data_IF_603696012026
#
_entry.id   IF_603696012026
#
_cell.length_a   1.000
_cell.length_b   1.000
_cell.length_c   1.000
_cell.angle_alpha   90.00
_cell.angle_beta   90.00
_cell.angle_gamma   90.00
#
_symmetry.space_group_name_H-M   'P 1'
#
loop_
_entity.id
_entity.type
_entity.pdbx_description
1 polymer ?
#
# COMPACT_ATOMS: atom_id res chain seq x y z
N UNK A 1 21.66 7.96 -13.71
CA UNK A 1 22.28 8.87 -12.19
C UNK A 1 20.80 8.86 -11.55
N UNK A 2 20.22 8.08 -11.00
CA UNK A 2 19.37 8.34 -9.19
C UNK A 2 20.04 7.89 -8.10
N UNK A 3 20.48 9.48 -7.64
CA UNK A 3 21.00 9.31 -6.64
C UNK A 3 20.24 8.38 -5.55
N UNK A 4 20.57 7.74 -4.52
CA UNK A 4 19.52 7.39 -3.09
C UNK A 4 18.68 8.82 -2.85
N UNK A 5 17.26 8.09 -2.82
CA UNK A 5 16.17 8.91 -2.37
C UNK A 5 16.31 9.61 -1.06
N UNK A 6 16.87 10.51 -0.82
CA UNK A 6 17.27 11.18 -0.02
C UNK A 6 17.21 13.08 0.43
N UNK A 7 16.70 13.26 1.59
CA UNK A 7 16.50 14.66 1.43
C UNK A 7 17.91 15.02 2.42
N UNK A 8 18.40 15.18 1.48
CA UNK A 8 19.84 15.75 1.87
C UNK A 8 21.08 14.82 2.78
N UNK A 9 20.63 13.69 2.40
CA UNK A 9 21.26 12.84 3.33
C UNK A 9 20.69 12.01 3.99
N UNK A 10 19.46 12.39 3.90
CA UNK A 10 18.53 11.99 5.27
C UNK A 10 17.61 10.91 4.35
N UNK A 11 16.63 10.10 5.30
CA UNK A 11 15.77 8.72 4.56
C UNK A 11 14.58 9.24 4.92
N UNK A 12 13.84 10.57 5.41
CA UNK A 12 12.75 11.33 5.65
C UNK A 12 12.62 12.57 6.30
N UNK A 13 11.96 12.79 5.84
CA UNK A 13 11.65 14.44 6.64
C UNK A 13 11.61 14.59 7.96
N UNK A 14 11.16 13.59 8.56
CA UNK A 14 10.79 13.60 9.84
C UNK A 14 12.50 13.51 10.49
N UNK A 15 12.85 12.40 10.00
CA UNK A 15 14.63 11.85 10.39
C UNK A 15 15.10 13.21 10.04
N UNK A 16 15.27 14.21 9.06
CA UNK A 16 16.01 15.47 8.95
C UNK A 16 15.48 16.33 9.74
N UNK A 17 14.47 16.57 10.46
CA UNK A 17 13.97 17.14 11.78
C UNK A 17 14.13 16.94 12.83
N UNK A 18 14.19 15.56 13.24
CA UNK A 18 14.40 15.34 14.55
C UNK A 18 15.82 15.43 15.05
N UNK A 19 16.66 14.64 13.98
CA UNK A 19 18.36 15.38 13.79
C UNK A 19 18.95 16.53 14.05
N UNK A 20 18.08 17.59 13.33
CA UNK A 20 19.34 18.34 13.48
C UNK A 20 18.21 20.08 13.72
N UNK A 21 16.75 19.49 14.62
CA UNK A 21 16.39 20.53 15.72
C UNK A 21 16.63 20.18 17.13
N UNK A 22 16.56 20.85 17.91
CA UNK A 22 16.43 21.26 19.20
C UNK A 22 15.25 20.53 19.88
N UNK A 23 15.37 19.53 20.88
CA UNK A 23 13.85 18.82 21.03
C UNK A 23 12.71 19.63 21.36
N UNK A 24 12.94 21.37 21.68
CA UNK A 24 11.87 21.81 21.85
C UNK A 24 11.33 22.04 20.77
N UNK A 25 12.42 22.77 19.85
CA UNK A 25 11.73 23.24 18.69
C UNK A 25 11.23 22.10 17.56
N UNK A 26 11.84 20.93 17.50
CA UNK A 26 11.16 19.68 16.57
C UNK A 26 10.09 19.78 17.19
N UNK A 27 9.72 19.65 18.68
CA UNK A 27 8.25 19.35 18.96
C UNK A 27 7.26 20.46 18.74
N UNK A 28 7.67 21.80 18.83
CA UNK A 28 6.47 22.81 17.93
C UNK A 28 6.55 22.59 16.45
N UNK A 29 7.63 22.53 15.46
CA UNK A 29 7.99 21.88 14.19
C UNK A 29 6.68 21.28 13.62
N UNK A 30 6.71 19.52 14.52
CA UNK A 30 5.88 18.71 14.32
C UNK A 30 4.63 19.11 14.81
N UNK A 31 4.54 19.64 15.87
CA UNK A 31 2.98 20.37 15.80
C UNK A 31 2.38 21.43 14.84
N UNK A 32 3.28 21.96 14.66
CA UNK A 32 2.86 22.95 13.42
C UNK A 32 2.73 21.87 12.16
N UNK A 33 3.16 21.21 11.38
CA UNK A 33 3.28 20.27 10.39
C UNK A 33 2.51 19.28 10.40
N UNK A 34 1.95 18.50 11.57
CA UNK A 34 1.85 17.45 11.60
C UNK A 34 0.29 17.56 12.55
N UNK A 35 -0.08 18.25 13.46
CA UNK A 35 -0.89 18.18 14.27
C UNK A 35 -0.75 17.69 15.58
N UNK A 36 -1.44 17.73 15.84
CA UNK A 36 -1.95 16.65 17.68
C UNK A 36 -3.26 15.71 17.74
N UNK A 37 -2.80 14.57 18.01
CA UNK A 37 -4.23 13.41 18.21
C UNK A 37 -4.68 13.79 19.65
N UNK A 38 -5.71 14.15 19.70
CA UNK A 38 -6.35 14.37 20.99
C UNK A 38 -5.47 15.11 22.17
N UNK A 39 -5.06 16.16 21.58
CA UNK A 39 -4.08 17.30 22.21
C UNK A 39 -2.38 17.15 23.16
N UNK A 40 -2.23 15.16 22.13
CA UNK A 40 -1.15 15.07 22.50
C UNK A 40 -0.36 14.57 20.98
N UNK A 41 1.13 14.76 21.25
CA UNK A 41 1.62 14.06 20.03
C UNK A 41 1.13 12.87 19.87
N UNK A 42 1.68 12.41 18.12
CA UNK A 42 1.03 11.16 17.63
C UNK A 42 2.11 9.78 18.92
N UNK A 43 1.24 8.72 19.19
CA UNK A 43 2.03 7.91 19.77
C UNK A 43 2.43 6.73 18.59
N UNK A 44 3.40 6.32 18.88
CA UNK A 44 4.76 5.21 18.10
C UNK A 44 3.89 4.28 19.13
N UNK A 45 3.59 3.14 18.23
CA UNK A 45 2.95 1.86 18.78
C UNK A 45 4.74 0.60 18.30
N UNK A 46 4.99 -0.16 19.36
CA UNK A 46 5.92 -1.11 19.02
C UNK A 46 5.22 -2.41 18.36
N UNK A 47 5.91 -2.32 16.85
CA UNK A 47 5.16 -3.60 16.02
C UNK A 47 5.31 -5.23 16.96
N UNK A 48 4.68 -6.57 16.79
CA UNK A 48 4.97 -7.50 17.18
C UNK A 48 6.59 -8.01 16.85
N UNK A 49 7.22 -8.80 17.99
CA UNK A 49 8.70 -9.26 17.33
C UNK A 49 8.63 -10.21 15.60
N UNK A 50 7.55 -10.70 15.45
CA UNK A 50 7.30 -11.76 14.85
C UNK A 50 7.36 -10.85 12.99
N UNK A 51 6.53 -9.99 13.55
CA UNK A 51 6.67 -8.59 12.14
C UNK A 51 7.51 -7.94 12.24
N UNK A 52 8.76 -7.63 13.26
CA UNK A 52 10.23 -6.69 12.89
C UNK A 52 10.93 -7.84 12.57
N UNK A 53 10.92 -9.32 12.92
CA UNK A 53 12.01 -10.59 12.70
C UNK A 53 11.26 -10.38 10.74
N UNK A 54 10.74 -10.45 10.78
CA UNK A 54 10.39 -10.47 8.52
C UNK A 54 10.79 -9.09 8.01
N UNK A 55 10.47 -7.91 8.78
CA UNK A 55 11.07 -6.67 8.44
C UNK A 55 12.52 -6.64 8.83
N UNK A 56 12.96 -6.98 9.16
CA UNK A 56 14.41 -7.01 9.27
C UNK A 56 15.33 -8.21 8.42
N UNK A 57 14.37 -9.05 7.85
CA UNK A 57 14.92 -10.42 7.59
C UNK A 57 14.60 -10.20 5.79
N UNK A 58 13.46 -9.28 5.47
CA UNK A 58 12.73 -8.89 3.62
C UNK A 58 13.33 -7.53 3.28
N UNK A 59 13.98 -6.65 4.53
CA UNK A 59 14.96 -5.50 4.37
C UNK A 59 13.72 -4.67 3.85
N UNK A 60 12.38 -4.35 4.93
CA UNK A 60 11.17 -3.33 4.21
C UNK A 60 11.13 -2.81 5.58
N UNK A 61 10.80 -1.55 5.56
CA UNK A 61 10.50 -0.43 7.14
C UNK A 61 9.03 -0.50 7.32
N UNK A 62 9.35 -1.03 8.95
CA UNK A 62 7.84 -1.34 9.34
C UNK A 62 7.74 -0.36 10.13
N UNK A 63 6.76 0.55 10.52
CA UNK A 63 6.27 1.80 11.16
C UNK A 63 4.74 1.41 11.94
N UNK A 64 4.01 2.36 12.90
CA UNK A 64 3.06 1.72 13.71
C UNK A 64 2.73 3.34 14.34
N UNK A 65 1.89 3.52 14.33
CA UNK A 65 1.26 4.75 15.30
C UNK A 65 -0.58 4.74 15.36
N UNK A 66 -0.42 5.16 16.99
CA UNK A 66 -2.23 5.37 17.38
C UNK A 66 -2.55 6.56 17.09
N UNK A 67 -3.88 6.29 16.54
CA UNK A 67 -4.53 7.23 16.75
C UNK A 67 -5.58 7.34 17.82
N UNK A 68 -5.72 8.19 18.59
CA UNK A 68 -6.77 7.98 19.95
C UNK A 68 -7.69 8.85 19.74
N UNK A 69 -8.72 8.56 20.88
CA UNK A 69 -10.28 9.23 20.71
C UNK A 69 -10.55 9.71 22.51
N UNK A 70 -11.58 10.24 22.75
CA UNK A 70 -11.77 10.05 23.63
C UNK A 70 -13.09 8.61 23.90
N UNK A 71 -13.05 8.15 25.61
CA UNK A 71 -13.63 7.12 26.15
C UNK A 71 -15.15 7.27 25.75
N UNK A 72 -15.68 6.69 25.13
CA UNK A 72 -16.90 6.61 24.82
C UNK A 72 -17.76 5.55 26.40
N UNK A 73 -18.59 5.47 26.39
CA UNK A 73 -18.92 4.54 27.37
C UNK A 73 -20.06 3.36 26.99
N UNK A 74 -20.73 3.80 25.68
CA UNK A 74 -21.05 2.66 24.93
C UNK A 74 -20.60 1.85 23.38
N UNK A 75 -19.37 2.28 22.97
CA UNK A 75 -18.46 2.19 21.94
C UNK A 75 -17.27 1.39 22.44
N UNK A 76 -16.97 0.49 22.04
CA UNK A 76 -15.40 -0.13 22.11
C UNK A 76 -14.42 0.97 20.92
N UNK A 77 -13.32 0.59 21.32
CA UNK A 77 -12.65 1.36 20.25
C UNK A 77 -12.06 0.77 19.25
N UNK A 78 -12.25 0.82 17.78
CA UNK A 78 -12.25 -0.40 16.77
C UNK A 78 -11.35 0.15 15.66
N UNK A 79 -9.89 -0.71 15.27
CA UNK A 79 -9.90 -1.01 13.89
C UNK A 79 -8.08 -0.54 13.73
N UNK A 80 -7.39 -1.50 13.52
CA UNK A 80 -5.78 -1.35 12.99
C UNK A 80 -5.92 -1.08 11.22
N UNK A 81 -5.69 -0.29 11.08
CA UNK A 81 -5.81 -0.37 9.10
C UNK A 81 -3.75 -0.37 8.84
N UNK A 82 -3.33 -1.18 7.45
CA UNK A 82 -2.14 -0.87 7.51
C UNK A 82 -2.15 -0.34 5.60
N UNK A 83 -0.96 -0.12 5.79
CA UNK A 83 -0.56 0.95 3.85
C UNK A 83 0.58 -0.11 3.80
N UNK A 84 0.49 -1.09 2.61
CA UNK A 84 2.20 -1.06 1.93
C UNK A 84 2.31 -0.84 0.23
N UNK A 85 3.81 0.70 0.66
CA UNK A 85 4.29 0.67 -0.63
C UNK A 85 5.40 -0.32 -0.72
N UNK A 86 5.61 -0.57 -2.18
CA UNK A 86 6.28 -0.66 -2.82
C UNK A 86 7.31 -0.38 -4.03
N UNK A 87 8.27 -0.90 -4.60
CA UNK A 87 8.68 -0.72 -5.85
C UNK A 87 8.31 -2.11 -6.62
N UNK A 88 8.73 -1.89 -8.07
CA UNK A 88 8.96 -3.47 -8.44
C UNK A 88 10.26 -4.04 -8.41
N UNK A 89 10.13 -5.30 -8.84
CA UNK A 89 11.40 -5.93 -8.62
C UNK A 89 12.31 -6.75 -9.66
N UNK A 90 11.46 -6.84 -10.55
CA UNK A 90 12.16 -7.05 -11.97
C UNK A 90 12.39 -5.70 -12.98
N UNK A 91 13.41 -6.06 -13.89
CA UNK A 91 13.20 -4.80 -14.85
C UNK A 91 12.06 -4.75 -15.81
N UNK A 92 11.42 -3.81 -16.17
CA UNK A 92 10.62 -3.98 -17.10
C UNK A 92 10.67 -4.50 -18.10
N UNK A 93 11.84 -4.64 -18.48
CA UNK A 93 12.11 -5.56 -20.07
C UNK A 93 11.73 -7.00 -19.55
N UNK A 94 11.88 -8.06 -18.43
CA UNK A 94 11.19 -8.60 -18.48
C UNK A 94 9.99 -9.42 -18.46
N UNK A 95 10.05 -10.74 -18.87
CA UNK A 95 8.33 -11.57 -19.30
C UNK A 95 7.46 -10.53 -18.23
N UNK A 96 6.11 -10.32 -18.40
CA UNK A 96 4.95 -10.30 -17.85
C UNK A 96 4.79 -11.13 -16.75
N UNK A 97 4.48 -12.53 -16.80
CA UNK A 97 4.38 -13.24 -15.96
C UNK A 97 5.50 -13.35 -14.60
N UNK A 98 6.88 -13.11 -15.16
CA UNK A 98 8.06 -13.10 -13.77
C UNK A 98 7.87 -11.89 -13.11
N UNK A 99 7.65 -10.78 -13.85
CA UNK A 99 7.69 -9.23 -13.04
C UNK A 99 6.32 -9.14 -11.64
N UNK A 100 5.12 -10.25 -12.12
CA UNK A 100 4.34 -10.17 -11.26
C UNK A 100 4.45 -11.24 -10.29
N UNK A 101 5.47 -12.27 -10.61
CA UNK A 101 5.66 -13.02 -9.58
C UNK A 101 6.84 -12.94 -8.71
N UNK A 102 7.40 -12.41 -9.05
CA UNK A 102 8.43 -11.39 -8.45
C UNK A 102 7.89 -9.95 -7.25
N UNK A 103 6.55 -9.49 -7.96
CA UNK A 103 6.31 -8.79 -6.83
C UNK A 103 5.40 -9.47 -5.78
N UNK A 104 4.78 -10.77 -6.18
CA UNK A 104 3.92 -11.38 -5.08
C UNK A 104 4.77 -12.33 -3.98
N UNK A 105 6.03 -12.73 -4.31
CA UNK A 105 7.32 -12.80 -3.68
C UNK A 105 7.62 -12.01 -2.45
N UNK A 106 7.61 -10.35 -3.13
CA UNK A 106 7.96 -9.57 -2.48
C UNK A 106 6.85 -9.17 -1.39
N UNK A 107 5.97 -9.06 -1.80
CA UNK A 107 4.93 -8.84 -0.89
C UNK A 107 4.74 -9.78 -0.27
N UNK A 108 4.55 -10.89 -0.31
CA UNK A 108 3.91 -11.79 0.84
C UNK A 108 4.59 -11.68 2.01
N UNK A 109 5.77 -11.42 2.16
CA UNK A 109 6.43 -11.50 3.51
C UNK A 109 5.99 -9.93 4.18
N UNK A 110 5.68 -9.35 3.38
CA UNK A 110 5.38 -7.81 4.26
C UNK A 110 3.74 -8.04 4.30
N UNK A 111 2.75 -8.83 3.91
CA UNK A 111 1.39 -8.87 3.77
C UNK A 111 1.67 -10.16 5.19
N UNK A 112 2.47 -10.93 5.24
CA UNK A 112 2.44 -11.44 6.74
C UNK A 112 2.90 -10.92 8.05
N UNK A 113 4.02 -9.97 7.76
CA UNK A 113 3.84 -8.98 8.91
C UNK A 113 3.38 -7.92 9.09
N UNK A 114 2.19 -7.59 8.24
CA UNK A 114 1.23 -6.81 8.76
C UNK A 114 0.13 -7.76 9.09
N UNK A 115 -0.31 -8.79 8.70
CA UNK A 115 -1.25 -10.13 9.89
C UNK A 115 -0.71 -10.46 11.15
N UNK A 116 0.65 -10.34 10.70
CA UNK A 116 0.97 -10.75 12.37
C UNK A 116 1.26 -9.50 13.30
N UNK A 117 0.76 -8.36 13.04
CA UNK A 117 0.35 -6.52 13.48
C UNK A 117 -0.65 -6.94 14.22
N UNK A 118 -1.59 -7.77 13.73
CA UNK A 118 -3.20 -8.32 13.75
C UNK A 118 -4.34 -6.57 12.88
N UNK A 119 -3.43 -6.69 11.74
CA UNK A 119 -4.39 -5.46 10.96
C UNK A 119 -5.63 -5.79 10.52
N UNK A 120 -6.94 -5.09 10.59
CA UNK A 120 -7.80 -5.85 9.83
C UNK A 120 -8.28 -5.18 8.63
N UNK A 121 -7.50 -4.09 8.02
CA UNK A 121 -7.91 -3.32 7.16
C UNK A 121 -6.58 -3.01 6.40
N UNK A 122 -5.65 -3.76 5.01
CA UNK A 122 -4.87 -3.79 4.34
C UNK A 122 -5.61 -3.16 3.12
N UNK A 123 -4.85 -2.23 2.72
CA UNK A 123 -4.44 -1.17 1.50
C UNK A 123 -2.74 -1.51 0.78
N UNK A 124 -3.00 -1.90 -0.44
CA UNK A 124 -2.05 -1.75 -1.56
C UNK A 124 -1.97 -0.64 -1.81
N UNK A 125 -1.10 -0.37 -2.68
CA UNK A 125 -0.87 0.79 -3.88
C UNK A 125 -1.47 1.09 -4.84
N UNK A 126 -1.74 1.89 -5.76
CA UNK A 126 -2.43 1.48 -7.17
C UNK A 126 -1.49 0.74 -8.04
N UNK A 127 -2.51 0.37 -8.47
CA UNK A 127 -1.99 -0.79 -10.00
C UNK A 127 -0.44 -1.95 -9.49
N UNK A 128 -0.34 -1.96 -8.14
CA UNK A 128 0.53 -2.48 -7.11
C UNK A 128 1.59 -3.80 -7.91
N UNK A 129 0.83 -4.37 -9.34
CA UNK A 129 0.90 -6.04 -9.76
C UNK A 129 1.64 -5.20 -10.97
N UNK A 130 2.16 -4.11 -11.19
CA UNK A 130 2.81 -3.28 -12.65
C UNK A 130 3.66 -2.43 -12.47
N UNK A 131 4.65 -1.95 -13.35
CA UNK A 131 5.34 -0.67 -13.22
C UNK A 131 4.03 -0.12 -13.58
N UNK A 132 4.45 1.18 -13.41
CA UNK A 132 3.39 2.11 -14.02
C UNK A 132 4.10 2.43 -14.87
N UNK A 133 3.65 1.71 -15.61
CA UNK A 133 4.07 1.94 -17.38
C UNK A 133 2.97 2.64 -18.36
N UNK A 134 1.93 3.55 -18.04
CA UNK A 134 1.09 4.27 -18.43
C UNK A 134 1.50 5.63 -19.48
N UNK A 135 3.12 5.78 -18.48
CA UNK A 135 3.58 6.88 -19.35
C UNK A 135 4.08 6.75 -20.79
N UNK A 136 4.36 5.02 -21.05
CA UNK A 136 5.08 4.78 -22.39
C UNK A 136 3.73 5.11 -24.03
N UNK A 137 2.40 5.12 -23.07
CA UNK A 137 1.41 4.61 -24.00
C UNK A 137 1.14 3.86 -24.94
N UNK A 138 1.94 2.75 -24.84
CA UNK A 138 1.95 1.02 -25.35
C UNK A 138 1.13 -0.08 -24.81
N UNK A 139 0.56 -0.43 -25.75
CA UNK A 139 -0.74 -1.35 -25.51
C UNK A 139 -0.37 -2.43 -25.39
N UNK A 140 0.90 -2.97 -24.92
CA UNK A 140 1.36 -4.30 -24.64
C UNK A 140 1.26 -4.12 -22.88
N UNK A 141 1.27 -3.30 -22.46
CA UNK A 141 1.12 -3.20 -21.12
C UNK A 141 -0.08 -3.77 -20.31
N UNK A 142 -1.21 -4.02 -21.44
CA UNK A 142 -2.53 -3.89 -21.19
C UNK A 142 -2.44 -5.87 -20.66
N UNK A 143 -1.67 -6.36 -21.08
CA UNK A 143 -1.08 -7.97 -20.49
C UNK A 143 -1.00 -8.16 -18.73
N UNK A 144 -1.56 -6.87 -18.35
CA UNK A 144 -1.03 -7.29 -17.13
C UNK A 144 -2.80 -6.58 -16.68
N UNK A 145 -3.14 -6.83 -17.17
CA UNK A 145 -5.02 -6.62 -16.98
C UNK A 145 -5.58 -8.10 -16.88
N UNK A 146 -6.74 -7.94 -15.53
CA UNK A 146 -6.91 -8.96 -15.13
C UNK A 146 -8.44 -9.32 -14.70
N UNK A 147 -9.28 -10.10 -14.74
CA UNK A 147 -10.66 -9.95 -14.24
C UNK A 147 -10.73 -9.57 -12.82
N UNK A 148 -11.84 -8.97 -12.05
CA UNK A 148 -11.58 -8.94 -10.77
C UNK A 148 -11.57 -10.26 -9.87
N UNK A 149 -12.25 -11.33 -10.42
CA UNK A 149 -11.31 -12.52 -9.49
C UNK A 149 -10.25 -13.20 -10.57
N UNK A 150 -9.38 -12.67 -10.56
CA UNK A 150 -7.92 -13.05 -11.07
C UNK A 150 -7.11 -13.38 -10.53
N UNK A 151 -5.70 -13.87 -10.72
CA UNK A 151 -4.84 -14.25 -10.15
C UNK A 151 -4.32 -13.43 -8.78
N UNK A 152 -4.29 -12.33 -9.21
CA UNK A 152 -4.15 -11.25 -7.72
C UNK A 152 -5.02 -10.95 -6.86
N UNK A 153 -6.51 -11.26 -7.08
CA UNK A 153 -7.26 -11.75 -6.05
C UNK A 153 -7.36 -12.71 -5.52
N UNK A 154 -7.18 -13.67 -6.24
CA UNK A 154 -6.75 -15.20 -5.81
C UNK A 154 -5.57 -15.27 -4.42
N UNK A 155 -4.17 -14.82 -4.89
CA UNK A 155 -3.05 -14.66 -3.94
C UNK A 155 -3.88 -13.58 -2.94
N UNK A 156 -4.18 -12.78 -3.16
CA UNK A 156 -4.96 -12.26 -1.46
C UNK A 156 -5.74 -12.45 -0.66
N UNK A 157 -6.52 -13.24 -1.17
CA UNK A 157 -7.96 -14.25 -1.05
C UNK A 157 -7.14 -15.08 0.15
N UNK A 158 -6.18 -15.66 -0.35
CA UNK A 158 -5.42 -16.07 0.80
C UNK A 158 -4.94 -15.87 2.28
N UNK A 159 -4.28 -14.62 1.79
CA UNK A 159 -4.00 -14.08 3.07
C UNK A 159 -5.46 -13.28 3.91
N UNK A 160 -6.41 -12.36 3.52
CA UNK A 160 -7.38 -11.97 3.81
C UNK A 160 -8.01 -13.35 4.69
N UNK A 161 -8.08 -14.47 4.41
CA UNK A 161 -8.76 -15.78 4.97
C UNK A 161 -7.22 -15.88 6.25
N UNK A 162 -6.37 -16.07 6.03
CA UNK A 162 -5.43 -16.54 6.99
C UNK A 162 -5.15 -15.56 8.21
N UNK A 163 -5.73 -14.46 7.60
CA UNK A 163 -5.77 -13.03 8.78
C UNK A 163 -6.90 -12.48 9.69
N UNK A 164 -7.99 -12.96 9.00
CA UNK A 164 -9.34 -12.46 9.32
C UNK A 164 -9.21 -10.65 8.35
N UNK A 165 -8.61 -10.54 7.76
CA UNK A 165 -8.94 -9.28 7.13
C UNK A 165 -9.25 -8.88 5.76
N UNK A 166 -9.66 -7.72 5.82
CA UNK A 166 -9.88 -7.15 4.77
C UNK A 166 -8.78 -6.63 4.06
N UNK A 167 -8.70 -6.82 2.74
CA UNK A 167 -7.82 -6.17 1.61
C UNK A 167 -8.31 -5.63 0.50
N UNK A 168 -7.82 -4.18 0.60
CA UNK A 168 -8.13 -3.22 -0.92
C UNK A 168 -6.87 -3.46 -1.56
N UNK A 169 -7.67 -3.87 -2.94
CA UNK A 169 -6.15 -4.32 -3.94
C UNK A 169 -6.96 -3.37 -5.19
N UNK A 170 -5.79 -2.64 -5.68
CA UNK A 170 -5.96 -0.93 -6.69
C UNK A 170 -5.38 -2.63 -7.76
N UNK A 171 -5.62 -2.62 -8.85
CA UNK A 171 -5.53 -3.51 -10.46
C UNK A 171 -5.81 -2.63 -11.27
N UNK A 172 -5.39 -3.36 -12.61
CA UNK A 172 -5.87 -2.72 -14.19
C UNK A 172 -6.51 -4.13 -14.52
N UNK A 173 -8.12 -3.89 -14.17
CA UNK A 173 -8.96 -4.58 -14.46
C UNK A 173 -9.34 -4.79 -15.94
N UNK A 174 -9.61 -6.08 -16.68
CA UNK A 174 -9.98 -6.38 -17.47
C UNK A 174 -11.79 -6.94 -17.69
N UNK A 175 -12.67 -5.99 -17.93
CA UNK A 175 -14.00 -6.50 -18.16
C UNK A 175 -14.21 -7.12 -18.64
N UNK A 176 -14.44 -8.60 -18.73
CA UNK A 176 -14.96 -9.92 -19.55
C UNK A 176 -16.13 -9.60 -20.07
N UNK A 177 -17.11 -9.00 -19.18
CA UNK A 177 -18.82 -8.88 -19.46
C UNK A 177 -19.32 -7.56 -20.26
N UNK A 178 -17.93 -6.64 -20.26
CA UNK A 178 -18.31 -5.47 -21.12
C UNK A 178 -16.90 -5.42 -22.12
N UNK A 179 -16.71 -6.64 -22.78
CA UNK A 179 -15.89 -6.33 -24.54
C UNK A 179 -14.81 -6.04 -23.75
N UNK A 180 -13.80 -6.57 -22.68
CA UNK A 180 -12.77 -6.66 -22.16
C UNK A 180 -12.40 -5.03 -22.21
N UNK A 181 -13.03 -4.17 -21.62
CA UNK A 181 -12.83 -3.04 -21.41
C UNK A 181 -11.85 -2.61 -20.41
N UNK A 182 -10.67 -1.85 -20.21
CA UNK A 182 -10.12 -1.79 -19.33
C UNK A 182 -10.06 -0.63 -18.09
N UNK A 183 -9.75 -1.16 -16.58
CA UNK A 183 -10.49 0.14 -15.59
C UNK A 183 -9.52 0.24 -15.06
N UNK A 184 -8.98 1.34 -14.39
CA UNK A 184 -8.18 1.34 -12.68
C UNK A 184 -9.56 1.42 -11.54
N UNK A 185 -8.88 -0.06 -10.97
CA UNK A 185 -10.11 -0.98 -9.91
C UNK A 185 -9.29 -1.14 -8.73
N UNK A 186 -10.08 -0.35 -7.80
CA UNK A 186 -10.40 -0.61 -6.80
C UNK A 186 -11.19 -2.29 -6.17
N UNK A 187 -10.41 -3.51 -6.09
CA UNK A 187 -11.38 -4.86 -5.65
C UNK A 187 -11.27 -4.72 -3.95
N UNK A 188 -12.41 -4.85 -3.55
CA UNK A 188 -12.69 -5.27 -1.82
C UNK A 188 -12.82 -6.96 -1.45
N UNK A 189 -11.96 -7.01 -1.08
CA UNK A 189 -11.67 -8.32 -0.87
C UNK A 189 -12.09 -8.52 0.88
N UNK A 190 -13.03 -9.31 1.32
CA UNK A 190 -13.47 -9.67 2.78
C UNK A 190 -12.53 -10.54 3.14
N UNK A 191 -12.67 -10.42 4.50
CA UNK A 191 -11.97 -11.30 6.09
C UNK A 191 -12.69 -12.85 5.45
N UNK A 192 -13.49 -12.91 5.28
CA UNK A 192 -14.09 -14.40 4.78
C UNK A 192 -13.17 -14.62 2.81
N UNK A 193 -12.33 -14.04 2.50
CA UNK A 193 -12.00 -14.59 1.23
C UNK A 193 -13.17 -13.62 0.54
N UNK A 194 -14.31 -13.62 0.24
CA UNK A 194 -15.09 -13.23 -0.56
C UNK A 194 -14.77 -11.81 -1.29
N UNK A 195 -15.36 -11.71 -2.58
CA UNK A 195 -15.29 -10.30 -3.58
C UNK A 195 -16.80 -9.39 -2.52
N UNK A 196 -16.21 -8.44 -1.92
CA UNK A 196 -17.13 -7.72 -1.38
C UNK A 196 -17.96 -6.48 -2.00
N UNK A 197 -16.90 -6.37 -3.44
CA UNK A 197 -17.07 -5.48 -4.47
C UNK A 197 -16.06 -4.98 -4.97
N UNK A 198 -16.34 -3.81 -6.23
CA UNK A 198 -15.33 -2.94 -6.61
C UNK A 198 -15.46 -1.82 -6.89
N UNK A 199 -14.71 -0.62 -6.82
CA UNK A 199 -14.81 0.96 -7.06
C UNK A 199 -13.74 0.98 -8.20
N UNK A 200 -14.32 1.52 -9.27
CA UNK A 200 -13.36 2.05 -10.68
C UNK A 200 -13.10 3.57 -10.23
N UNK A 201 -11.95 3.92 -11.16
CA UNK A 201 -11.22 5.12 -10.55
C UNK A 201 -12.36 6.57 -11.27
N UNK A 202 -12.96 7.34 -10.52
CA UNK A 202 -14.01 8.19 -11.20
C UNK A 202 -13.32 9.57 -11.97
N UNK A 203 -11.75 9.84 -11.42
CA UNK A 203 -11.33 10.94 -12.22
C UNK A 203 -9.95 10.57 -13.05
N UNK A 204 -9.78 10.33 -14.03
CA UNK A 204 -8.77 9.65 -15.04
C UNK A 204 -7.69 11.16 -15.37
N UNK A 205 -6.74 10.95 -14.63
CA UNK A 205 -5.55 11.66 -15.17
C UNK A 205 -5.30 11.93 -16.74
N UNK A 206 -4.67 12.96 -17.14
CA UNK A 206 -4.15 13.27 -18.79
C UNK A 206 -3.42 14.08 -18.88
N UNK A 207 -2.37 14.67 -17.15
CA UNK A 207 -1.17 15.36 -17.42
C UNK A 207 0.45 14.65 -17.10
N UNK A 208 0.83 15.46 -18.24
CA UNK A 208 2.54 14.99 -18.29
C UNK A 208 2.51 12.98 -18.71
N UNK A 209 3.09 12.38 -17.70
CA UNK A 209 3.72 11.39 -17.95
C UNK A 209 2.67 10.22 -17.64
N UNK A 210 1.56 10.66 -16.41
CA UNK A 210 0.15 10.42 -16.68
C UNK A 210 -1.08 10.00 -17.14
N UNK A 211 -0.63 9.35 -18.66
CA UNK A 211 -1.35 9.32 -19.35
C UNK A 211 -2.53 8.40 -20.14
N UNK A 212 -3.22 7.91 -18.24
CA UNK A 212 -3.93 7.17 -18.32
C UNK A 212 -5.54 6.90 -18.88
N UNK A 213 -5.61 7.98 -19.26
CA UNK A 213 -6.58 7.98 -20.71
C UNK A 213 -6.66 8.07 -21.86
N UNK A 214 -5.06 7.20 -21.80
CA UNK A 214 -5.07 6.25 -22.95
C UNK A 214 -5.17 5.32 -22.94
N UNK A 215 -5.38 4.26 -21.83
CA UNK A 215 -5.75 2.86 -21.81
C UNK A 215 -6.78 2.40 -21.60
#
# INVERSE_FOLDING_TARGET
MFQRWSICGYNSLHHLLSANLKPQLYQEVSRLLLGLNCETALETIVPPESAKALSSKHEFNLQAFKFSTDKELLREPRVRVGFIQNSITLPTTAPFSDQKKAIFEKLRPIIDATGASGVNILCLQEAWMMPFAFCTREKRWCEFAEPVNGESTQFLQEFALKYNMVIISSILERDINHGETLWNTAVIIGNHGNIIGKHRKNHIPRVGDFNESTY
#
